data_IF_993502901006
#
_entry.id   IF_993502901006
#
_cell.length_a   1.000
_cell.length_b   1.000
_cell.length_c   1.000
_cell.angle_alpha   90.00
_cell.angle_beta   90.00
_cell.angle_gamma   90.00
#
_symmetry.space_group_name_H-M   'P 1'
#
loop_
_entity.id
_entity.type
_entity.pdbx_description
1 polymer ?
#
# COMPACT_ATOMS: atom_id res chain seq x y z
N UNK A 1 19.52 2.99 2.67
CA UNK A 1 18.20 3.05 2.89
C UNK A 1 16.86 3.43 2.51
N UNK A 2 16.07 3.47 3.22
CA UNK A 2 14.69 4.43 2.62
C UNK A 2 15.14 5.50 2.39
N UNK A 3 15.89 6.45 2.90
CA UNK A 3 16.14 7.60 2.92
C UNK A 3 16.96 8.07 1.48
N UNK A 4 17.47 7.20 1.33
CA UNK A 4 18.10 7.08 -0.22
C UNK A 4 17.09 6.77 -0.78
N UNK A 5 16.45 6.20 -0.99
CA UNK A 5 15.52 6.39 -2.62
C UNK A 5 14.70 7.40 -2.45
N UNK A 6 13.87 7.86 -1.30
CA UNK A 6 13.44 9.18 -1.39
C UNK A 6 14.32 10.32 -1.81
N UNK A 7 15.63 10.43 -1.44
CA UNK A 7 16.41 11.43 -2.48
C UNK A 7 16.92 11.05 -3.65
N UNK A 8 16.40 10.10 -4.16
CA UNK A 8 17.08 9.49 -5.50
C UNK A 8 15.50 9.98 -6.23
N UNK A 9 14.06 9.78 -5.30
CA UNK A 9 12.82 10.31 -5.89
C UNK A 9 12.31 11.19 -6.46
N UNK A 10 13.27 12.54 -5.66
CA UNK A 10 13.39 13.93 -5.82
C UNK A 10 14.08 14.47 -6.68
N UNK A 11 15.28 13.78 -7.12
CA UNK A 11 16.19 13.94 -7.88
C UNK A 11 15.48 14.60 -9.43
N UNK A 12 16.33 14.48 -10.72
CA UNK A 12 16.23 14.86 -11.72
C UNK A 12 15.17 13.33 -12.41
N UNK A 13 14.08 13.78 -13.86
CA UNK A 13 13.47 12.71 -14.04
C UNK A 13 14.38 11.55 -14.52
N UNK A 14 14.94 12.03 -15.70
CA UNK A 14 15.82 10.80 -16.67
C UNK A 14 16.80 10.07 -15.39
N UNK A 15 17.24 10.72 -14.69
CA UNK A 15 18.35 10.16 -13.54
C UNK A 15 17.42 8.96 -12.45
N UNK A 16 16.74 9.65 -12.45
CA UNK A 16 15.35 8.86 -11.66
C UNK A 16 14.63 8.07 -12.10
N UNK A 17 15.01 7.84 -13.64
CA UNK A 17 14.22 6.44 -13.88
C UNK A 17 15.29 5.52 -13.94
N UNK A 18 16.34 5.48 -14.57
CA UNK A 18 17.08 4.41 -14.13
C UNK A 18 17.57 4.16 -13.22
N UNK A 19 17.61 5.20 -12.38
CA UNK A 19 18.31 4.54 -10.50
C UNK A 19 16.85 3.36 -10.46
N UNK A 20 15.67 3.98 -10.33
CA UNK A 20 14.47 3.28 -10.29
C UNK A 20 14.38 2.03 -10.69
N UNK A 21 14.81 1.68 -11.84
CA UNK A 21 15.01 0.41 -12.24
C UNK A 21 15.91 -0.47 -11.52
N UNK A 22 17.18 0.37 -10.92
CA UNK A 22 18.37 -0.66 -10.68
C UNK A 22 17.88 -1.05 -9.20
N UNK A 23 16.99 0.10 -8.39
CA UNK A 23 17.01 0.07 -7.12
C UNK A 23 15.46 -1.21 -6.94
N UNK A 24 15.10 -1.37 -8.08
CA UNK A 24 13.72 -2.35 -8.01
C UNK A 24 14.62 -3.99 -8.14
N UNK A 25 15.47 -3.96 -9.08
CA UNK A 25 15.78 -5.30 -8.96
C UNK A 25 16.60 -5.61 -7.97
N UNK A 26 17.56 -4.56 -7.04
CA UNK A 26 18.20 -4.72 -5.88
C UNK A 26 16.91 -5.54 -4.90
N UNK A 27 16.08 -5.19 -4.82
CA UNK A 27 15.15 -5.51 -3.97
C UNK A 27 14.60 -4.33 -2.99
N UNK A 28 15.28 -3.08 -3.51
CA UNK A 28 14.95 -1.83 -2.57
C UNK A 28 13.63 -1.17 -2.55
N UNK A 29 12.77 -1.45 -3.65
CA UNK A 29 11.61 -0.72 -3.89
C UNK A 29 10.62 -2.04 -3.43
N UNK A 30 9.81 -1.79 -2.40
CA UNK A 30 8.69 -2.86 -2.05
C UNK A 30 7.36 -2.20 -1.94
N UNK A 31 6.78 -2.04 -2.93
CA UNK A 31 5.53 -1.72 -3.45
C UNK A 31 4.51 -1.90 -2.19
N UNK A 32 4.44 -2.53 -1.43
CA UNK A 32 3.87 -3.22 -0.54
C UNK A 32 4.10 -2.21 0.46
N UNK A 33 5.54 -2.20 1.00
CA UNK A 33 6.20 -1.47 2.06
C UNK A 33 6.19 -0.03 1.46
N UNK A 34 6.23 0.96 0.48
CA UNK A 34 6.91 1.51 0.34
C UNK A 34 5.42 2.51 -0.10
N UNK A 35 4.54 2.18 -0.14
CA UNK A 35 3.29 2.85 -0.35
C UNK A 35 2.17 3.38 0.56
N UNK A 36 2.76 2.62 1.83
CA UNK A 36 1.76 3.21 2.89
C UNK A 36 2.07 4.49 3.31
N UNK A 37 0.75 5.19 3.25
CA UNK A 37 0.53 6.04 3.81
C UNK A 37 0.78 6.83 5.58
N UNK A 38 1.86 7.53 5.84
CA UNK A 38 1.36 7.95 7.11
C UNK A 38 1.25 9.11 7.23
N UNK A 39 0.20 9.52 6.72
CA UNK A 39 -0.38 10.96 7.05
C UNK A 39 -0.90 10.98 8.36
N UNK A 40 -1.53 12.19 8.58
CA UNK A 40 -1.99 12.42 10.32
C UNK A 40 -3.06 11.69 9.86
N UNK A 41 -4.01 11.93 9.33
CA UNK A 41 -5.62 11.51 9.43
C UNK A 41 -5.46 9.76 9.32
N UNK A 42 -4.49 9.21 8.84
CA UNK A 42 -4.64 8.07 8.67
C UNK A 42 -3.95 7.36 10.11
N UNK A 43 -3.26 8.16 10.74
CA UNK A 43 -2.40 7.48 11.93
C UNK A 43 -3.79 8.06 13.19
N UNK A 44 -4.19 8.92 12.84
CA UNK A 44 -5.58 9.46 13.68
C UNK A 44 -6.93 8.25 13.55
N UNK A 45 -6.91 7.96 12.50
CA UNK A 45 -7.77 6.68 11.99
C UNK A 45 -7.65 5.08 12.99
N UNK A 46 -6.27 5.01 12.58
CA UNK A 46 -5.44 3.85 13.08
C UNK A 46 -5.75 3.95 14.70
N UNK A 47 -5.39 5.14 15.30
CA UNK A 47 -5.82 5.13 16.84
C UNK A 47 -6.92 4.93 17.44
N UNK A 48 -8.38 5.21 16.79
CA UNK A 48 -9.32 4.88 16.72
C UNK A 48 -10.13 4.15 16.67
N UNK A 49 -9.46 3.27 15.78
CA UNK A 49 -9.93 1.66 15.26
C UNK A 49 -9.39 1.14 16.25
N UNK A 50 -7.82 1.63 17.02
CA UNK A 50 -7.58 0.56 17.86
C UNK A 50 -8.41 0.36 18.76
N UNK A 51 -8.59 1.88 19.62
CA UNK A 51 -9.49 1.81 20.70
C UNK A 51 -11.09 1.67 20.64
N UNK A 52 -11.49 1.47 19.69
CA UNK A 52 -13.03 0.80 19.25
C UNK A 52 -12.68 -0.50 19.11
N UNK A 53 -12.06 -1.21 19.00
CA UNK A 53 -11.60 -2.68 18.71
C UNK A 53 -11.10 -3.00 20.40
N UNK A 54 -10.44 -2.56 20.85
CA UNK A 54 -10.30 -2.31 22.56
C UNK A 54 -11.80 -2.81 23.33
N UNK A 55 -12.66 -1.40 22.72
CA UNK A 55 -13.75 -1.81 23.43
C UNK A 55 -14.49 -2.39 23.03
N UNK A 56 -14.30 -2.57 22.05
CA UNK A 56 -15.48 -3.66 21.21
C UNK A 56 -15.59 -4.86 22.04
N UNK A 57 -13.74 -5.71 22.16
CA UNK A 57 -13.39 -6.61 22.89
C UNK A 57 -13.75 -7.19 24.51
N UNK A 58 -13.87 -5.75 25.11
CA UNK A 58 -14.79 -6.10 26.39
C UNK A 58 -15.75 -6.05 26.96
N UNK A 59 -16.88 -6.12 25.56
CA UNK A 59 -18.52 -6.46 26.03
C UNK A 59 -18.43 -7.89 25.28
N UNK A 60 -17.33 -8.51 24.68
CA UNK A 60 -17.68 -9.94 24.05
C UNK A 60 -17.72 -10.91 25.34
N UNK A 61 -18.38 -12.22 24.60
CA UNK A 61 -18.64 -13.26 25.34
C UNK A 61 -17.23 -13.93 24.51
N UNK A 62 -16.62 -15.41 25.54
CA UNK A 62 -16.07 -15.87 24.77
C UNK A 62 -16.05 -15.86 23.31
N UNK A 63 -17.61 -17.00 23.32
CA UNK A 63 -17.97 -17.34 21.79
C UNK A 63 -17.56 -16.24 20.77
N UNK A 64 -18.15 -14.85 21.33
CA UNK A 64 -18.61 -13.47 20.10
C UNK A 64 -16.94 -13.40 19.82
N UNK A 65 -15.91 -13.63 20.85
CA UNK A 65 -14.68 -13.20 20.77
C UNK A 65 -14.03 -14.11 19.95
N UNK A 66 -14.27 -15.38 19.70
CA UNK A 66 -13.66 -16.10 18.52
C UNK A 66 -14.54 -15.95 17.22
N UNK A 67 -15.86 -16.06 17.03
CA UNK A 67 -16.47 -15.24 16.13
C UNK A 67 -15.77 -14.24 15.28
N UNK A 68 -15.78 -13.10 16.10
CA UNK A 68 -14.99 -11.91 15.75
C UNK A 68 -13.41 -12.19 15.30
N UNK A 69 -13.20 -12.77 15.95
CA UNK A 69 -11.63 -13.13 15.65
C UNK A 69 -11.43 -14.19 14.05
N UNK A 70 -12.21 -14.89 13.51
CA UNK A 70 -12.15 -15.47 12.58
C UNK A 70 -12.90 -14.35 11.54
N UNK A 71 -13.56 -13.27 11.60
CA UNK A 71 -13.74 -12.55 10.90
C UNK A 71 -13.05 -11.52 10.48
N UNK A 72 -11.71 -11.44 11.73
CA UNK A 72 -10.84 -10.75 11.78
C UNK A 72 -9.79 -10.89 10.50
N UNK A 73 -9.67 -12.35 10.62
CA UNK A 73 -8.63 -13.11 9.71
C UNK A 73 -8.94 -12.94 8.29
N UNK A 74 -10.40 -13.05 8.30
CA UNK A 74 -10.59 -12.46 6.80
C UNK A 74 -10.93 -11.84 6.21
N UNK A 75 -11.11 -10.99 6.85
CA UNK A 75 -11.07 -9.33 6.80
C UNK A 75 -9.56 -8.87 6.45
N UNK A 76 -8.58 -9.63 7.30
CA UNK A 76 -7.02 -9.22 6.86
C UNK A 76 -6.45 -9.89 5.72
N UNK A 77 -7.04 -11.15 5.56
CA UNK A 77 -7.18 -11.52 4.11
C UNK A 77 -7.24 -10.90 3.02
N UNK A 78 -8.69 -10.37 3.04
CA UNK A 78 -9.17 -9.84 1.86
C UNK A 78 -8.61 -8.87 1.55
N UNK A 79 -8.25 -7.90 2.65
CA UNK A 79 -7.62 -6.78 2.61
C UNK A 79 -6.66 -6.84 1.54
N UNK A 80 -5.84 -7.96 2.12
CA UNK A 80 -4.55 -8.12 1.01
C UNK A 80 -4.28 -8.06 -0.12
N UNK A 81 -5.60 -9.10 -0.58
CA UNK A 81 -5.74 -9.64 -1.66
C UNK A 81 -6.25 -8.17 -2.63
N UNK A 82 -6.84 -7.28 -2.01
CA UNK A 82 -7.53 -6.07 -3.02
C UNK A 82 -6.79 -4.91 -2.79
N UNK A 83 -6.08 -5.12 -1.99
CA UNK A 83 -4.87 -4.22 -2.43
C UNK A 83 -3.84 -4.28 -2.83
N UNK A 84 -3.53 -5.85 -3.56
CA UNK A 84 -2.47 -6.79 -4.45
C UNK A 84 -3.42 -6.25 -6.01
N UNK A 85 -4.72 -6.37 -5.80
CA UNK A 85 -5.30 -6.25 -6.85
C UNK A 85 -5.83 -4.66 -7.83
N UNK A 86 -5.25 -3.84 -6.78
CA UNK A 86 -5.64 -2.64 -7.12
C UNK A 86 -4.11 -2.14 -7.19
N UNK A 87 -3.41 -2.94 -6.78
CA UNK A 87 -1.79 -1.81 -7.23
C UNK A 87 -1.76 -2.68 -8.50
N UNK A 88 -2.09 -3.72 -9.10
CA UNK A 88 -1.72 -4.75 -10.43
C UNK A 88 -2.48 -3.62 -11.73
N UNK A 89 -3.80 -3.15 -11.30
CA UNK A 89 -5.07 -2.76 -11.94
C UNK A 89 -4.03 -1.22 -12.15
N UNK A 90 -3.79 -0.58 -11.10
CA UNK A 90 -3.41 0.88 -11.14
C UNK A 90 -1.90 0.52 -12.20
N UNK A 91 -0.94 -0.11 -11.49
CA UNK A 91 0.21 -0.50 -12.71
C UNK A 91 -0.32 -0.49 -13.87
N UNK A 92 -1.43 -1.30 -14.08
CA UNK A 92 -1.66 -1.74 -15.82
C UNK A 92 -2.07 -0.27 -16.27
N UNK A 93 -2.94 0.30 -15.87
CA UNK A 93 -3.57 1.04 -16.25
C UNK A 93 -2.53 2.51 -16.88
N UNK A 94 -1.90 2.33 -15.89
CA UNK A 94 -0.35 3.87 -15.88
C UNK A 94 0.36 3.14 -17.35
N UNK A 95 0.44 2.45 -16.92
CA UNK A 95 1.18 1.41 -18.31
C UNK A 95 0.84 1.55 -19.64
N UNK A 96 -0.44 1.28 -19.75
CA UNK A 96 -1.22 1.58 -20.88
C UNK A 96 -1.19 3.03 -20.94
N UNK A 97 -1.85 3.36 -20.33
CA UNK A 97 -1.69 5.22 -20.65
C UNK A 97 -0.87 5.96 -21.28
N UNK A 98 0.46 5.52 -20.68
CA UNK A 98 2.05 5.76 -20.71
C UNK A 98 1.94 5.74 -22.88
N UNK A 99 1.72 4.40 -22.90
CA UNK A 99 1.94 4.09 -24.60
C UNK A 99 0.95 4.07 -25.06
N UNK A 100 -0.31 5.17 -24.89
CA UNK A 100 -1.26 5.57 -25.75
C UNK A 100 -0.29 7.02 -26.00
N UNK A 101 -0.25 7.70 -25.03
CA UNK A 101 0.46 9.16 -24.84
C UNK A 101 1.71 9.01 -26.00
N UNK A 102 2.20 8.03 -25.95
CA UNK A 102 3.44 7.80 -26.55
C UNK A 102 3.28 7.65 -27.98
N UNK A 103 2.47 7.20 -28.17
CA UNK A 103 1.47 7.24 -29.53
C UNK A 103 1.11 7.16 -30.51
N UNK A 104 1.01 8.83 -29.98
CA UNK A 104 0.59 9.64 -31.02
C UNK A 104 0.16 9.68 -32.26
N UNK A 105 0.34 9.85 -32.91
CA UNK A 105 0.55 10.15 -33.69
C UNK A 105 0.32 10.78 -34.52
N UNK A 106 -0.24 10.81 -35.37
CA UNK A 106 -0.27 10.95 -36.19
C UNK A 106 -0.66 10.42 -36.66
#
# INVERSE_FOLDING_TARGET
MRQKRLCLFTSRFGLCSVVLLKELWHGNIIPGEDSRNNSKEMKELLGYMARHHEDLEKTFTDEQKEIFEKFHDCWDEYVSLAEAAIFEYAFRLGARLTIETLQDTE
#
